data_IF_228686765892
#
_entry.id   IF_228686765892
#
_cell.length_a   1.000
_cell.length_b   1.000
_cell.length_c   1.000
_cell.angle_alpha   90.00
_cell.angle_beta   90.00
_cell.angle_gamma   90.00
#
_symmetry.space_group_name_H-M   'P 1'
#
loop_
_entity.id
_entity.type
_entity.pdbx_description
1 polymer ?
#
# COMPACT_ATOMS: atom_id res chain seq x y z
N UNK A 1 -2.34 15.76 31.03
CA UNK A 1 -3.49 15.18 30.38
C UNK A 1 -2.36 14.13 29.45
N UNK A 2 -1.98 12.83 29.51
CA UNK A 2 -0.60 12.32 29.50
C UNK A 2 -0.51 12.21 27.99
N UNK A 3 0.15 12.38 26.83
CA UNK A 3 0.33 11.65 25.60
C UNK A 3 -0.60 10.37 25.16
N UNK A 4 -1.41 10.25 24.88
CA UNK A 4 -2.36 8.62 25.34
C UNK A 4 -1.52 7.75 23.74
N UNK A 5 -0.27 7.14 23.64
CA UNK A 5 0.34 6.29 22.89
C UNK A 5 -0.48 5.06 23.38
N UNK A 6 -1.32 4.57 22.54
CA UNK A 6 -1.64 2.97 22.31
C UNK A 6 -0.56 2.74 21.73
N UNK A 7 0.47 2.26 20.69
CA UNK A 7 1.01 2.32 20.35
C UNK A 7 3.41 2.44 21.10
N UNK A 8 4.04 1.62 21.25
CA UNK A 8 5.14 1.97 22.17
C UNK A 8 5.97 2.66 20.48
N UNK A 9 6.93 3.93 20.99
CA UNK A 9 7.73 4.04 19.98
C UNK A 9 8.57 2.72 18.59
N UNK A 10 8.04 3.36 17.82
CA UNK A 10 8.66 2.18 16.50
C UNK A 10 7.58 1.04 16.18
N UNK A 11 7.04 0.74 17.13
CA UNK A 11 6.29 -0.24 16.77
C UNK A 11 5.21 -0.38 15.49
N UNK A 12 4.68 1.09 15.28
CA UNK A 12 3.94 1.24 14.35
C UNK A 12 4.68 0.52 12.78
N UNK A 13 5.92 1.38 12.67
CA UNK A 13 6.66 0.95 11.65
C UNK A 13 6.95 -0.72 11.67
N UNK A 14 6.86 -1.44 12.24
CA UNK A 14 7.26 -2.54 12.28
C UNK A 14 5.69 -3.24 11.66
N UNK A 15 4.17 -2.70 12.61
CA UNK A 15 2.97 -3.31 12.26
C UNK A 15 3.23 -3.24 10.73
N UNK A 16 3.02 -1.93 10.37
CA UNK A 16 2.73 -1.55 8.91
C UNK A 16 4.08 -2.30 7.94
N UNK A 17 4.94 -2.27 8.15
CA UNK A 17 5.80 -3.40 7.22
C UNK A 17 4.97 -4.32 6.87
N UNK A 18 4.73 -5.70 8.18
CA UNK A 18 4.26 -6.43 8.25
C UNK A 18 3.27 -6.90 7.65
N UNK A 19 2.39 -6.08 6.82
CA UNK A 19 1.35 -6.14 6.54
C UNK A 19 1.25 -6.86 5.25
N UNK A 20 0.64 -7.51 4.97
CA UNK A 20 0.31 -8.38 3.89
C UNK A 20 -0.79 -8.92 3.45
N UNK A 21 -1.29 -9.45 2.14
CA UNK A 21 -2.32 -9.78 1.37
C UNK A 21 -2.29 -11.17 1.73
N UNK A 22 -3.37 -12.14 2.04
CA UNK A 22 -4.18 -13.39 2.10
C UNK A 22 -4.78 -14.36 1.05
N UNK A 23 -4.47 -15.28 0.76
CA UNK A 23 -5.41 -15.64 -0.48
C UNK A 23 -6.50 -16.13 -0.01
N UNK A 24 -7.87 -16.09 -0.59
CA UNK A 24 -9.21 -16.22 -0.39
C UNK A 24 -9.50 -17.19 1.14
N UNK A 25 -9.18 -18.31 0.69
CA UNK A 25 -9.08 -19.60 1.65
C UNK A 25 -8.21 -19.38 3.44
N UNK A 26 -7.49 -18.36 3.17
CA UNK A 26 -6.87 -18.02 4.72
C UNK A 26 -7.73 -16.80 5.26
N UNK A 27 -8.37 -16.90 4.77
CA UNK A 27 -9.85 -15.52 5.63
C UNK A 27 -10.13 -15.92 6.61
N UNK A 28 -9.65 -15.37 7.68
CA UNK A 28 -10.34 -15.76 8.95
C UNK A 28 -8.80 -16.92 9.93
N UNK A 29 -8.29 -17.30 9.11
CA UNK A 29 -7.05 -17.90 9.69
C UNK A 29 -6.25 -17.26 10.66
N UNK A 30 -5.94 -18.13 11.86
CA UNK A 30 -5.06 -17.27 12.43
C UNK A 30 -4.13 -15.83 12.54
N UNK A 31 -3.40 -16.39 11.17
CA UNK A 31 -2.61 -15.30 10.47
C UNK A 31 -3.15 -14.30 10.11
N UNK A 32 -4.44 -14.55 9.72
CA UNK A 32 -5.18 -13.10 9.40
C UNK A 32 -6.02 -12.23 10.37
N UNK A 33 -6.13 -12.97 11.15
CA UNK A 33 -6.59 -12.55 12.24
C UNK A 33 -5.76 -11.61 13.33
N UNK A 34 -4.72 -11.92 13.38
CA UNK A 34 -4.03 -11.74 14.00
C UNK A 34 -2.96 -10.12 13.50
N UNK A 35 -3.22 -10.54 11.96
CA UNK A 35 -3.05 -9.18 11.26
C UNK A 35 -4.14 -7.63 11.20
N UNK A 36 -5.49 -8.27 11.42
CA UNK A 36 -6.53 -7.72 11.62
C UNK A 36 -6.44 -6.82 12.62
N UNK A 37 -6.13 -7.70 13.79
CA UNK A 37 -5.84 -6.91 15.16
C UNK A 37 -4.89 -5.79 15.36
N UNK A 38 -3.89 -6.31 14.25
CA UNK A 38 -2.55 -5.25 13.73
C UNK A 38 -3.16 -3.63 13.59
N UNK A 39 -4.34 -3.99 12.56
CA UNK A 39 -4.51 -2.98 11.70
C UNK A 39 -5.64 -2.11 12.68
N UNK A 40 -5.86 -2.66 13.68
CA UNK A 40 -7.22 -2.39 14.74
C UNK A 40 -6.27 -1.59 15.56
N UNK A 41 -5.14 -1.90 15.80
CA UNK A 41 -4.14 -0.72 17.28
C UNK A 41 -3.71 0.63 16.09
N UNK A 42 -3.12 -0.20 14.62
CA UNK A 42 -3.00 1.91 13.73
C UNK A 42 -3.63 2.14 13.49
N UNK A 43 -5.53 1.41 13.53
CA UNK A 43 -5.99 2.77 13.16
C UNK A 43 -6.50 3.28 14.32
N UNK A 44 -6.70 2.40 16.07
CA UNK A 44 -6.80 3.47 16.73
C UNK A 44 -5.81 4.39 16.99
N UNK A 45 -4.22 3.99 16.92
CA UNK A 45 -3.96 5.09 16.90
C UNK A 45 -3.59 6.28 16.12
N UNK A 46 -3.74 6.11 15.03
CA UNK A 46 -4.37 7.50 13.94
C UNK A 46 -5.35 8.53 13.99
N UNK A 47 -6.14 7.80 15.53
CA UNK A 47 -7.60 8.41 15.85
C UNK A 47 -7.11 9.45 16.68
N UNK A 48 -6.12 8.72 17.79
CA UNK A 48 -5.67 9.50 19.02
C UNK A 48 -4.51 10.95 17.82
N UNK A 49 -4.04 10.65 17.57
CA UNK A 49 -2.90 11.39 16.61
C UNK A 49 -3.90 12.52 16.05
N UNK A 50 -4.84 12.44 15.61
CA UNK A 50 -5.88 13.37 15.06
C UNK A 50 -6.62 13.92 15.55
N UNK A 51 -6.90 13.50 16.82
CA UNK A 51 -7.80 14.18 18.35
C UNK A 51 -6.48 14.79 18.98
N UNK A 52 -5.38 14.32 19.03
CA UNK A 52 -4.35 15.38 19.35
C UNK A 52 -3.76 16.64 18.36
N UNK A 53 -4.28 16.26 17.63
CA UNK A 53 -4.31 17.48 16.60
C UNK A 53 -2.51 17.14 16.04
N UNK A 54 -1.57 16.24 16.10
CA UNK A 54 -0.44 16.14 16.15
C UNK A 54 -0.70 15.37 14.41
N UNK A 55 0.04 15.28 13.73
CA UNK A 55 0.27 14.99 12.29
C UNK A 55 -0.03 13.53 11.93
N UNK A 56 -0.58 12.94 10.74
CA UNK A 56 -0.58 12.18 10.38
C UNK A 56 0.37 10.92 10.26
N UNK A 57 1.24 10.33 11.66
CA UNK A 57 2.37 9.66 10.95
C UNK A 57 2.14 7.85 10.90
N UNK A 58 0.90 7.56 11.17
CA UNK A 58 0.52 6.17 10.71
C UNK A 58 0.20 6.13 9.34
N UNK A 59 -0.37 7.36 8.35
CA UNK A 59 -0.75 7.29 7.48
C UNK A 59 0.45 7.86 6.06
N UNK A 60 2.18 8.32 6.59
CA UNK A 60 3.04 8.39 6.02
C UNK A 60 3.22 7.18 6.21
N UNK A 61 3.08 6.59 7.13
CA UNK A 61 4.04 5.34 7.27
C UNK A 61 3.50 4.21 5.96
N UNK A 62 2.25 4.07 5.97
CA UNK A 62 1.30 3.46 4.68
C UNK A 62 1.67 3.70 3.63
N UNK A 63 2.13 5.15 3.21
CA UNK A 63 2.56 5.51 2.17
C UNK A 63 4.02 5.45 1.96
N UNK A 64 4.76 5.47 3.00
CA UNK A 64 6.13 5.27 2.66
C UNK A 64 6.58 3.60 2.53
N UNK A 65 5.81 2.76 2.81
CA UNK A 65 5.99 1.28 3.11
C UNK A 65 5.20 0.78 2.09
N UNK A 66 4.19 1.63 1.30
CA UNK A 66 3.11 1.57 -0.10
C UNK A 66 2.49 0.43 0.16
N UNK A 67 2.16 0.08 1.53
CA UNK A 67 0.53 -0.52 2.02
C UNK A 67 -0.81 0.11 1.46
N UNK A 68 -0.68 0.90 0.80
CA UNK A 68 -2.18 1.43 0.54
C UNK A 68 -2.85 0.10 -0.20
N UNK A 69 -2.36 -0.20 -1.20
CA UNK A 69 -2.68 -1.20 -2.49
C UNK A 69 -2.71 -2.80 -1.46
N UNK A 70 -2.12 -3.01 -0.64
CA UNK A 70 -2.47 -4.45 0.25
C UNK A 70 -3.64 -4.09 0.76
N UNK A 71 -3.66 -2.81 1.50
CA UNK A 71 -4.90 -3.03 2.13
C UNK A 71 -6.53 -2.74 1.18
N UNK A 72 -6.33 -2.44 0.24
CA UNK A 72 -7.29 -2.51 -1.07
C UNK A 72 -7.49 -3.55 -1.47
N UNK A 73 -6.68 -4.32 -1.30
CA UNK A 73 -6.69 -6.33 -1.90
C UNK A 73 -7.30 -6.82 -0.87
N UNK A 74 -6.92 -6.51 0.31
CA UNK A 74 -8.14 -7.07 1.53
C UNK A 74 -9.08 -6.81 1.83
N UNK A 75 -9.41 -5.52 1.80
CA UNK A 75 -10.71 -4.96 1.83
C UNK A 75 -11.57 -5.53 0.79
N UNK A 76 -11.14 -5.73 -0.48
CA UNK A 76 -11.85 -6.98 -2.10
C UNK A 76 -12.01 -8.17 -1.33
N UNK A 77 -10.94 -8.69 -1.01
CA UNK A 77 -10.58 -10.16 -0.48
C UNK A 77 -11.59 -10.26 0.45
N UNK A 78 -12.03 -9.29 1.04
CA UNK A 78 -13.00 -9.71 2.38
C UNK A 78 -14.68 -9.68 2.27
N UNK A 79 -14.70 -8.43 0.80
CA UNK A 79 -15.59 -8.74 0.33
C UNK A 79 -16.15 -9.60 -0.83
N UNK A 80 -15.53 -10.09 -1.39
CA UNK A 80 -15.52 -11.67 -2.11
C UNK A 80 -15.89 -12.92 -1.27
N UNK A 81 -14.95 -12.81 -0.40
CA UNK A 81 -15.49 -13.95 0.77
C UNK A 81 -16.90 -14.24 1.31
N UNK A 82 -17.35 -12.88 1.64
CA UNK A 82 -18.72 -12.53 2.54
C UNK A 82 -20.01 -12.41 1.26
N UNK A 83 -19.18 -12.15 -0.22
CA UNK A 83 -20.61 -12.77 -1.19
C UNK A 83 -20.56 -13.93 -1.68
N UNK A 84 -19.01 -14.86 -1.96
CA UNK A 84 -19.15 -15.88 -2.29
C UNK A 84 -18.80 -17.07 -1.61
N UNK A 85 -18.12 -16.91 -0.68
CA UNK A 85 -17.60 -17.90 0.58
C UNK A 85 -18.67 -18.15 1.59
N UNK A 86 -18.66 -16.94 2.19
CA UNK A 86 -19.93 -17.42 3.38
C UNK A 86 -21.40 -18.02 3.05
N UNK A 87 -22.36 -17.64 1.50
CA UNK A 87 -23.25 -17.87 1.66
C UNK A 87 -22.97 -19.76 1.51
N UNK A 88 -21.90 -20.05 0.57
CA UNK A 88 -21.90 -21.39 0.65
C UNK A 88 -21.42 -22.30 1.94
N UNK A 89 -20.51 -21.47 3.06
CA UNK A 89 -21.01 -21.89 3.96
C UNK A 89 -22.22 -22.49 5.06
N UNK A 90 -22.83 -21.11 5.01
CA UNK A 90 -23.93 -21.42 5.51
C UNK A 90 -25.05 -22.43 4.62
N UNK A 91 -24.89 -22.90 3.89
CA UNK A 91 -26.20 -24.19 3.28
C UNK A 91 -24.69 -25.54 2.99
N UNK A 92 -23.92 -25.46 3.89
CA UNK A 92 -22.75 -26.82 3.91
C UNK A 92 -23.83 -27.42 5.24
N UNK A 93 -23.95 -28.84 5.29
CA UNK A 93 -24.59 -29.64 6.20
C UNK A 93 -23.94 -29.41 7.99
N UNK A 94 -22.59 -29.97 7.71
CA UNK A 94 -21.68 -30.23 8.43
C UNK A 94 -21.20 -28.86 8.98
N UNK A 95 -21.49 -27.57 8.95
CA UNK A 95 -21.18 -26.08 9.09
C UNK A 95 -22.06 -26.00 10.19
N UNK A 96 -21.24 -26.35 11.50
CA UNK A 96 -21.75 -26.43 13.05
C UNK A 96 -20.42 -25.75 13.32
N UNK A 97 -20.15 -24.43 13.10
CA UNK A 97 -18.94 -23.75 14.01
C UNK A 97 -19.15 -23.86 15.40
N UNK A 98 -17.87 -23.80 16.37
CA UNK A 98 -17.91 -23.94 17.40
C UNK A 98 -17.77 -22.72 17.83
N UNK A 99 -17.39 -21.71 17.55
CA UNK A 99 -17.00 -20.50 17.57
C UNK A 99 -17.41 -19.88 16.05
N UNK A 100 -18.01 -18.41 16.55
CA UNK A 100 -17.98 -17.85 15.74
C UNK A 100 -17.46 -16.61 15.49
N UNK A 101 -16.89 -15.96 15.97
CA UNK A 101 -15.85 -15.22 16.66
C UNK A 101 -14.84 -14.89 15.18
N UNK A 102 -14.25 -15.85 14.44
CA UNK A 102 -13.48 -15.65 13.16
C UNK A 102 -14.61 -15.35 11.95
N UNK A 103 -15.98 -15.66 12.03
CA UNK A 103 -16.53 -15.64 11.05
C UNK A 103 -17.37 -13.55 11.03
N UNK A 104 -17.29 -13.98 12.34
CA UNK A 104 -17.45 -12.08 12.53
C UNK A 104 -16.72 -11.10 12.48
N UNK A 105 -15.60 -11.32 12.73
CA UNK A 105 -13.96 -10.65 12.28
C UNK A 105 -13.94 -10.26 10.94
N UNK A 106 -14.59 -11.34 10.04
CA UNK A 106 -14.82 -11.25 8.61
C UNK A 106 -15.65 -10.25 8.03
N UNK A 107 -16.95 -10.48 9.15
CA UNK A 107 -18.01 -9.57 8.57
C UNK A 107 -18.12 -8.39 8.87
N UNK A 108 -17.21 -7.74 9.95
CA UNK A 108 -17.72 -6.71 10.50
C UNK A 108 -16.65 -5.64 10.30
N UNK A 109 -16.51 -5.74 9.58
CA UNK A 109 -15.89 -4.14 8.51
C UNK A 109 -16.39 -3.30 7.94
N UNK A 110 -18.05 -3.71 7.40
CA UNK A 110 -18.55 -2.94 6.34
C UNK A 110 -19.55 -2.55 6.90
N UNK A 111 -20.53 -3.29 7.50
CA UNK A 111 -21.82 -3.13 8.11
C UNK A 111 -22.34 -1.93 8.67
N UNK A 112 -21.41 -1.10 9.61
CA UNK A 112 -21.90 -0.18 10.52
C UNK A 112 -21.67 0.98 8.96
N UNK A 113 -20.54 1.35 8.60
CA UNK A 113 -20.24 2.09 7.19
C UNK A 113 -21.51 1.68 6.34
N UNK A 114 -21.84 0.71 5.66
CA UNK A 114 -22.50 0.52 4.79
C UNK A 114 -24.38 0.90 5.07
N UNK A 115 -24.65 0.18 6.20
CA UNK A 115 -25.69 0.69 6.60
C UNK A 115 -26.32 1.88 6.90
N UNK A 116 -24.94 2.99 7.77
CA UNK A 116 -25.01 3.79 7.26
C UNK A 116 -25.26 4.76 6.34
N UNK A 117 -24.47 4.36 5.14
CA UNK A 117 -24.71 5.49 3.91
C UNK A 117 -25.58 4.81 2.81
N UNK A 118 -26.22 3.16 2.98
CA UNK A 118 -27.28 2.81 2.95
C UNK A 118 -28.82 3.83 3.58
N UNK A 119 -28.59 3.58 5.21
CA UNK A 119 -29.80 4.37 5.47
C UNK A 119 -29.14 5.95 5.11
N UNK A 120 -28.47 6.57 4.98
CA UNK A 120 -28.46 7.96 4.59
C UNK A 120 -28.77 8.20 2.95
N UNK A 121 -28.41 7.12 2.26
CA UNK A 121 -28.82 7.63 0.53
C UNK A 121 -30.38 6.56 0.16
N UNK A 122 -31.01 6.12 1.41
CA UNK A 122 -32.36 5.54 0.84
C UNK A 122 -33.29 5.99 0.36
N UNK A 123 -34.03 5.94 -1.30
CA UNK A 123 -34.75 6.32 -1.80
C UNK A 123 -33.86 7.78 -2.81
N UNK A 124 -33.03 8.19 -2.31
CA UNK A 124 -32.06 8.75 -2.98
C UNK A 124 -31.27 8.44 -4.08
N UNK A 125 -31.62 7.24 -4.42
CA UNK A 125 -30.28 6.45 -5.49
C UNK A 125 -30.70 7.19 -7.26
N UNK A 126 -32.02 7.12 -7.22
CA UNK A 126 -32.37 7.97 -8.91
C UNK A 126 -32.03 9.41 -8.87
N UNK A 127 -32.36 9.97 -7.70
CA UNK A 127 -32.03 12.05 -8.01
C UNK A 127 -30.40 12.24 -7.80
N UNK A 128 -29.39 11.01 -7.27
CA UNK A 128 -27.81 11.01 -7.39
C UNK A 128 -27.76 10.13 -8.64
N UNK A 129 -28.26 9.28 -9.46
CA UNK A 129 -27.74 8.62 -10.29
C UNK A 129 -27.84 10.08 -11.80
N UNK A 130 -29.10 10.56 -12.07
CA UNK A 130 -29.36 11.62 -12.88
C UNK A 130 -28.62 13.13 -12.55
N UNK A 131 -27.98 13.66 -11.21
CA UNK A 131 -27.23 14.69 -11.12
C UNK A 131 -25.56 13.87 -11.82
N UNK A 132 -25.54 13.31 -11.27
CA UNK A 132 -24.27 12.33 -11.51
C UNK A 132 -23.99 12.48 -13.68
N UNK A 133 -25.32 11.80 -14.14
CA UNK A 133 -25.54 11.92 -15.30
C UNK A 133 -24.88 13.05 -16.03
N UNK A 134 -25.90 14.11 -15.42
CA UNK A 134 -25.84 15.42 -15.77
C UNK A 134 -24.24 15.87 -15.96
N UNK A 135 -24.01 16.08 -14.12
CA UNK A 135 -22.86 16.63 -14.00
C UNK A 135 -21.41 16.02 -14.08
N UNK A 136 -21.51 15.14 -13.83
CA UNK A 136 -20.06 13.73 -13.60
C UNK A 136 -19.78 13.00 -14.70
N UNK A 137 -20.55 13.06 -15.69
CA UNK A 137 -20.51 11.42 -16.49
C UNK A 137 -20.65 11.94 -18.07
N UNK A 138 -21.05 13.33 -17.94
CA UNK A 138 -21.37 13.73 -19.27
C UNK A 138 -20.73 14.56 -19.74
N UNK A 139 -19.12 14.75 -19.66
CA UNK A 139 -18.08 15.63 -19.38
C UNK A 139 -17.71 16.03 -21.04
N UNK A 140 -17.18 17.00 -21.97
CA UNK A 140 -17.43 17.89 -23.19
C UNK A 140 -15.49 16.75 -23.31
N UNK A 141 -14.91 17.00 -24.77
CA UNK A 141 -14.30 16.26 -25.00
C UNK A 141 -13.22 16.83 -24.65
N UNK A 142 -13.54 18.29 -24.36
CA UNK A 142 -12.25 18.64 -23.40
C UNK A 142 -11.59 18.45 -22.56
N UNK A 143 -12.59 18.44 -21.23
CA UNK A 143 -12.83 18.15 -19.90
C UNK A 143 -12.34 16.89 -20.34
N UNK A 144 -12.76 15.40 -21.09
CA UNK A 144 -11.79 14.23 -21.10
C UNK A 144 -10.50 14.28 -21.10
N UNK A 145 -10.30 15.42 -22.61
CA UNK A 145 -8.60 15.37 -22.53
C UNK A 145 -7.88 15.80 -21.97
N UNK A 146 -8.62 17.14 -20.69
CA UNK A 146 -8.05 17.98 -19.19
C UNK A 146 -7.70 16.75 -18.50
N UNK A 147 -8.27 15.98 -18.03
CA UNK A 147 -8.55 14.45 -17.38
C UNK A 147 -7.74 14.05 -17.01
N UNK A 148 -8.01 13.00 -19.08
CA UNK A 148 -6.69 12.23 -19.02
C UNK A 148 -5.21 12.91 -19.10
N UNK A 149 -4.68 13.86 -19.44
CA UNK A 149 -3.41 14.64 -19.19
C UNK A 149 -3.17 14.89 -18.08
N UNK A 150 -4.36 15.03 -16.87
CA UNK A 150 -3.96 15.19 -15.63
C UNK A 150 -3.63 14.20 -15.06
N UNK A 151 -3.97 13.14 -15.45
CA UNK A 151 -3.90 11.29 -14.93
C UNK A 151 -2.70 10.84 -15.62
N UNK A 152 -2.38 11.17 -16.60
CA UNK A 152 -0.78 10.77 -17.28
C UNK A 152 0.43 11.47 -16.30
N UNK A 153 -0.16 12.92 -15.98
CA UNK A 153 0.79 13.81 -15.59
C UNK A 153 1.05 12.88 -13.92
N UNK A 154 0.48 12.00 -13.27
CA UNK A 154 0.52 11.67 -12.01
C UNK A 154 1.67 10.61 -12.27
N UNK A 155 1.77 9.87 -13.65
CA UNK A 155 2.44 8.60 -14.27
C UNK A 155 3.75 9.21 -14.67
N UNK A 156 3.61 10.55 -15.53
CA UNK A 156 5.04 10.81 -15.72
C UNK A 156 6.49 10.22 -14.83
N UNK A 157 7.41 9.75 -15.48
CA UNK A 157 8.47 9.57 -14.78
C UNK A 157 9.20 10.37 -14.48
N UNK A 158 9.27 11.32 -14.08
CA UNK A 158 9.89 12.52 -13.64
C UNK A 158 8.76 12.56 -12.10
N UNK A 159 7.63 12.71 -11.65
CA UNK A 159 6.42 12.40 -10.57
C UNK A 159 7.25 11.18 -10.12
N UNK A 160 7.13 9.83 -10.84
CA UNK A 160 7.79 8.69 -10.28
C UNK A 160 9.01 8.39 -9.39
N UNK A 161 10.34 9.06 -10.16
CA UNK A 161 11.30 9.32 -9.44
C UNK A 161 11.24 10.12 -8.43
N UNK A 162 10.39 11.66 -8.12
CA UNK A 162 10.67 12.16 -7.53
C UNK A 162 9.69 11.65 -5.92
N UNK A 163 8.61 10.58 -6.09
CA UNK A 163 7.71 10.15 -5.09
C UNK A 163 8.34 8.88 -4.75
N UNK A 164 9.14 8.09 -5.71
CA UNK A 164 10.48 7.04 -5.45
C UNK A 164 11.78 7.37 -5.80
N UNK A 165 12.37 8.32 -5.58
CA UNK A 165 14.02 7.95 -6.08
C UNK A 165 14.54 6.74 -6.28
N UNK A 166 14.83 6.38 -7.42
CA UNK A 166 15.76 4.89 -7.04
C UNK A 166 17.09 5.06 -6.01
N UNK A 167 16.87 4.41 -5.14
CA UNK A 167 17.67 4.10 -3.90
C UNK A 167 18.97 3.28 -4.42
N UNK A 168 19.93 3.67 -4.99
CA UNK A 168 21.06 2.56 -5.49
C UNK A 168 21.77 2.20 -3.67
N UNK A 169 22.00 0.94 -4.20
CA UNK A 169 23.20 0.36 -2.93
C UNK A 169 24.76 0.01 -3.53
N UNK A 170 25.35 0.51 -2.52
CA UNK A 170 27.09 -0.04 -2.74
C UNK A 170 27.26 -1.32 -2.79
N UNK A 171 27.85 -1.42 -4.14
CA UNK A 171 28.33 -3.00 -4.22
C UNK A 171 29.14 -3.80 -3.47
N UNK A 172 29.82 -3.02 -2.40
CA UNK A 172 30.32 -3.80 -1.21
C UNK A 172 30.10 -3.66 -0.13
N UNK A 173 29.31 -2.56 0.63
CA UNK A 173 28.74 -2.68 1.30
C UNK A 173 27.23 -2.77 1.62
N UNK A 174 26.55 -3.02 0.85
CA UNK A 174 24.91 -2.29 0.91
C UNK A 174 24.35 -1.36 1.46
N UNK A 175 25.28 -0.48 1.83
CA UNK A 175 24.56 1.33 2.45
C UNK A 175 24.26 1.83 1.07
N UNK A 176 23.54 2.84 1.01
CA UNK A 176 23.00 4.14 0.23
C UNK A 176 24.14 4.63 -0.37
N UNK A 177 24.09 4.31 -2.00
CA UNK A 177 25.05 4.72 -2.93
C UNK A 177 24.94 6.24 -3.42
N UNK A 178 25.75 6.87 -3.51
CA UNK A 178 25.74 8.83 -3.80
C UNK A 178 26.64 8.68 -5.51
N UNK A 179 27.27 7.77 -5.55
CA UNK A 179 28.65 7.83 -6.37
C UNK A 179 28.63 6.36 -7.20
N UNK A 180 28.58 6.90 -8.84
CA UNK A 180 28.36 5.43 -9.70
C UNK A 180 30.08 5.28 -10.41
N UNK A 181 30.78 4.50 -10.49
CA UNK A 181 32.02 4.14 -11.22
C UNK A 181 32.21 5.33 -12.56
N UNK A 182 33.04 6.00 -12.23
CA UNK A 182 33.75 7.41 -13.02
C UNK A 182 34.33 6.72 -14.86
N UNK A 183 34.17 5.53 -14.53
CA UNK A 183 34.70 4.80 -15.77
C UNK A 183 33.63 4.00 -16.44
N UNK A 184 32.75 3.43 -15.81
CA UNK A 184 31.73 2.88 -16.33
C UNK A 184 30.22 2.81 -16.60
N UNK A 185 30.12 4.13 -15.27
CA UNK A 185 28.73 4.65 -14.61
C UNK A 185 27.46 3.48 -14.75
N UNK A 186 27.66 2.50 -14.33
CA UNK A 186 27.11 1.66 -14.48
C UNK A 186 26.59 0.81 -13.01
N UNK A 187 28.07 1.06 -11.85
CA UNK A 187 27.87 0.57 -10.69
C UNK A 187 27.87 1.75 -9.66
N UNK A 188 27.60 1.36 -8.90
CA UNK A 188 27.29 1.98 -7.39
C UNK A 188 27.82 1.74 -5.94
N UNK A 189 28.27 2.92 -5.52
CA UNK A 189 29.25 3.02 -4.41
C UNK A 189 28.82 4.21 -3.78
N UNK A 190 28.72 4.07 -2.39
CA UNK A 190 28.98 4.96 -1.02
C UNK A 190 29.95 5.96 -0.94
N UNK A 191 31.15 5.15 -1.22
CA UNK A 191 32.66 6.51 -1.30
C UNK A 191 33.67 5.47 -1.94
N UNK A 192 34.79 5.90 -2.24
CA UNK A 192 35.87 5.94 -2.88
C UNK A 192 36.45 4.64 -2.50
N UNK A 193 36.13 4.18 -1.78
CA UNK A 193 37.36 2.91 -0.19
C UNK A 193 36.30 1.68 -1.15
N UNK A 194 35.24 1.49 -0.73
CA UNK A 194 34.34 0.50 -0.90
C UNK A 194 34.58 0.39 -2.69
N UNK A 195 34.68 1.60 -3.63
CA UNK A 195 34.54 1.00 -4.71
C UNK A 195 36.39 0.67 -5.29
N UNK A 196 37.77 0.57 -4.23
CA UNK A 196 39.04 0.11 -4.36
C UNK A 196 38.66 -1.45 -4.06
N UNK A 197 37.85 -1.32 -2.79
CA UNK A 197 37.52 -2.72 -2.25
C UNK A 197 37.13 -3.78 -2.92
N UNK A 198 36.03 -3.01 -3.72
CA UNK A 198 35.14 -4.18 -4.54
C UNK A 198 36.39 -4.16 -6.09
N UNK A 199 36.86 -3.47 -6.53
CA UNK A 199 37.86 -3.38 -7.64
C UNK A 199 38.04 -4.70 -8.28
N UNK A 200 38.33 -5.82 -7.14
CA UNK A 200 39.42 -6.98 -7.82
C UNK A 200 37.82 -7.44 -8.74
N UNK A 201 36.99 -7.79 -7.73
CA UNK A 201 35.49 -7.89 -8.72
C UNK A 201 34.90 -7.18 -9.77
N UNK A 202 34.46 -6.22 -9.26
CA UNK A 202 34.23 -5.08 -10.71
C UNK A 202 35.36 -4.50 -11.46
N UNK A 203 36.54 -4.67 -11.51
CA UNK A 203 37.17 -4.46 -12.53
C UNK A 203 37.27 -5.05 -13.89
N UNK A 204 37.04 -6.32 -13.27
CA UNK A 204 37.26 -7.26 -14.94
C UNK A 204 35.62 -6.94 -15.70
N UNK A 205 34.50 -6.58 -15.15
CA UNK A 205 33.41 -6.36 -16.07
C UNK A 205 33.55 -4.79 -16.16
N UNK A 206 34.16 -4.20 -15.66
CA UNK A 206 33.91 -2.45 -15.94
C UNK A 206 34.54 -2.07 -17.04
N UNK A 207 35.75 -2.78 -17.43
CA UNK A 207 36.40 -2.50 -19.30
C UNK A 207 35.14 -3.32 -20.02
N UNK A 208 34.65 -4.13 -20.09
CA UNK A 208 33.36 -4.39 -20.67
C UNK A 208 32.72 -3.50 -20.86
N UNK A 209 31.58 -3.21 -20.33
CA UNK A 209 30.69 -2.35 -19.74
C UNK A 209 30.93 -0.98 -20.35
N UNK A 210 32.07 -0.37 -20.64
CA UNK A 210 33.14 0.73 -20.57
C UNK A 210 32.83 0.46 -22.62
N UNK A 211 33.09 -0.44 -23.41
CA UNK A 211 33.47 -0.26 -24.20
C UNK A 211 32.01 -0.29 -25.24
N UNK A 212 31.11 -1.04 -24.91
CA UNK A 212 30.09 -1.07 -25.51
C UNK A 212 29.04 0.53 -25.33
N UNK A 213 29.42 0.98 -23.97
CA UNK A 213 28.50 2.39 -24.78
C UNK A 213 29.09 3.62 -25.79
N UNK A 214 30.45 2.82 -26.11
CA UNK A 214 31.37 3.69 -27.34
C UNK A 214 30.92 2.99 -28.91
N UNK A 215 30.19 2.27 -28.60
CA UNK A 215 30.02 1.59 -30.13
C UNK A 215 28.15 1.59 -30.65
N UNK A 216 27.31 2.73 -30.07
CA UNK A 216 26.08 2.96 -30.29
C UNK A 216 26.15 4.55 -30.42
#
# INVERSE_FOLDING_TARGET
MGDLELLLPGEADVLVRELCSFPLREMGSGGWNQQHENLEKLNMQAILDATASQGEPIQELLVTHRKIPTLVEELIAVEMWKQKVFPVLCRLEDFKPQNTFPIYMVVSWVPEIWERLERENRGKWQAIAKHQLQHVFSPSEQDLRLQARRWAETYKLDVLEAVAPERHRCAHCSAEASKRCSRCQKEWYCCRECQVKHWVKHGKTCVLAAQGDRAK
#
